data_IF_513289530714
#
_entry.id   IF_513289530714
#
_cell.length_a   1.000
_cell.length_b   1.000
_cell.length_c   1.000
_cell.angle_alpha   90.00
_cell.angle_beta   90.00
_cell.angle_gamma   90.00
#
_symmetry.space_group_name_H-M   'P 1'
#
loop_
_entity.id
_entity.type
_entity.pdbx_description
1 polymer ?
#
# COMPACT_ATOMS: atom_id res chain seq x y z
N UNK A 1 -8.62 -1.97 -22.06
CA UNK A 1 -8.71 -2.78 -21.59
C UNK A 1 -10.03 -2.79 -21.19
N UNK A 2 -10.82 -4.08 -21.58
CA UNK A 2 -12.54 -4.41 -21.21
C UNK A 2 -12.68 -4.78 -19.68
N UNK A 3 -13.44 -3.91 -19.51
CA UNK A 3 -14.24 -4.56 -17.85
C UNK A 3 -14.52 -5.67 -17.58
N UNK A 4 -15.32 -6.25 -18.47
CA UNK A 4 -15.44 -7.72 -18.06
C UNK A 4 -13.92 -8.40 -17.94
N UNK A 5 -13.03 -8.25 -19.00
CA UNK A 5 -11.46 -8.61 -18.80
C UNK A 5 -11.03 -8.73 -17.36
N UNK A 6 -11.07 -7.47 -16.81
CA UNK A 6 -10.47 -6.94 -16.06
C UNK A 6 -11.18 -7.46 -14.87
N UNK A 7 -12.88 -7.80 -14.71
CA UNK A 7 -13.49 -8.26 -13.65
C UNK A 7 -13.16 -10.05 -13.54
N UNK A 8 -13.03 -10.28 -15.34
CA UNK A 8 -13.11 -11.85 -15.43
C UNK A 8 -11.15 -12.62 -14.39
N UNK A 9 -10.66 -11.62 -15.54
CA UNK A 9 -8.72 -12.41 -15.68
C UNK A 9 -7.87 -11.92 -14.44
N UNK A 10 -8.11 -10.25 -14.14
CA UNK A 10 -6.98 -9.63 -13.50
C UNK A 10 -7.73 -9.57 -11.91
N UNK A 11 -8.80 -9.02 -11.95
CA UNK A 11 -8.98 -8.53 -9.91
C UNK A 11 -9.33 -9.96 -9.37
N UNK A 12 -9.63 -11.06 -9.84
CA UNK A 12 -10.01 -12.32 -9.17
C UNK A 12 -8.48 -12.56 -8.02
N UNK A 13 -7.51 -12.66 -8.46
CA UNK A 13 -6.41 -13.12 -6.98
C UNK A 13 -6.45 -11.81 -6.43
N UNK A 14 -6.25 -10.67 -6.88
CA UNK A 14 -6.79 -9.58 -5.78
C UNK A 14 -7.56 -9.90 -4.80
N UNK A 15 -8.75 -9.95 -5.35
CA UNK A 15 -10.29 -10.38 -4.66
C UNK A 15 -9.72 -10.89 -3.63
N UNK A 16 -9.05 -12.26 -3.84
CA UNK A 16 -8.95 -13.76 -3.19
C UNK A 16 -8.22 -13.12 -1.93
N UNK A 17 -7.05 -12.47 -2.33
CA UNK A 17 -5.77 -12.05 -1.49
C UNK A 17 -6.15 -11.00 -0.34
N UNK A 18 -7.29 -9.84 -0.39
CA UNK A 18 -8.12 -9.42 0.22
C UNK A 18 -9.17 -10.13 0.89
N UNK A 19 -9.89 -10.74 0.68
CA UNK A 19 -11.38 -11.31 1.04
C UNK A 19 -10.67 -12.49 2.09
N UNK A 20 -10.36 -13.29 1.41
CA UNK A 20 -9.98 -14.41 2.04
C UNK A 20 -8.36 -14.45 2.49
N UNK A 21 -7.11 -13.69 1.95
CA UNK A 21 -5.54 -14.40 2.24
C UNK A 21 -5.36 -12.73 3.67
N UNK A 22 -6.54 -11.67 3.66
CA UNK A 22 -5.99 -11.24 4.56
C UNK A 22 -4.93 -10.25 4.08
N UNK A 23 -4.81 -9.86 2.97
CA UNK A 23 -3.81 -8.83 2.92
C UNK A 23 -4.48 -7.39 3.51
N UNK A 24 -2.92 -6.59 3.75
CA UNK A 24 -2.91 -5.25 4.91
C UNK A 24 -2.71 -4.27 4.06
N UNK A 25 -1.49 -4.64 2.93
CA UNK A 25 -1.36 -3.31 2.28
C UNK A 25 -1.73 -3.87 0.84
N UNK A 26 -2.24 -2.49 0.31
CA UNK A 26 -2.21 -2.62 -1.47
C UNK A 26 -1.34 -1.48 -2.41
N UNK A 27 -1.16 -1.83 -3.11
CA UNK A 27 -0.20 -0.96 -4.14
C UNK A 27 -0.73 -0.89 -5.53
N UNK A 28 -1.36 0.20 -5.96
CA UNK A 28 -1.77 1.29 -7.32
C UNK A 28 -0.94 0.74 -8.21
N UNK A 29 -1.22 0.15 -9.41
CA UNK A 29 0.00 0.21 -10.70
C UNK A 29 -0.01 1.69 -11.25
N UNK A 30 1.30 1.48 -12.17
CA UNK A 30 1.42 2.66 -13.10
C UNK A 30 0.77 2.99 -14.25
N UNK A 31 -0.33 1.82 -14.66
CA UNK A 31 -1.04 2.00 -15.71
C UNK A 31 -1.94 2.82 -15.37
N UNK A 32 -3.09 3.71 -16.32
CA UNK A 32 -4.34 3.65 -16.64
C UNK A 32 -5.09 2.84 -17.60
N UNK A 33 -6.59 3.31 -17.40
CA UNK A 33 -7.08 2.64 -18.05
C UNK A 33 -8.42 3.51 -18.51
N UNK A 34 -8.33 3.55 -20.20
CA UNK A 34 -8.82 4.46 -20.42
C UNK A 34 -8.58 6.25 -20.83
N UNK A 35 -7.29 6.05 -20.18
CA UNK A 35 -6.76 7.31 -19.82
C UNK A 35 -6.58 7.81 -18.12
N UNK A 36 -7.47 7.23 -17.73
CA UNK A 36 -7.49 6.88 -16.10
C UNK A 36 -6.53 6.47 -15.36
N UNK A 37 -5.56 6.85 -14.54
CA UNK A 37 -4.58 6.39 -13.98
C UNK A 37 -4.80 6.20 -12.80
N UNK A 38 -4.33 4.52 -12.28
CA UNK A 38 -5.13 3.82 -11.23
C UNK A 38 -4.71 4.56 -10.19
N UNK A 39 -3.63 5.47 -9.77
CA UNK A 39 -3.11 6.19 -9.10
C UNK A 39 -4.33 7.45 -8.46
N UNK A 40 -5.23 7.87 -9.54
CA UNK A 40 -6.04 8.76 -9.32
C UNK A 40 -7.69 8.15 -9.43
N UNK A 41 -7.36 6.94 -9.47
CA UNK A 41 -9.08 6.18 -10.09
C UNK A 41 -9.64 5.92 -8.73
N UNK A 42 -10.65 6.69 -8.50
CA UNK A 42 -11.73 6.80 -7.28
C UNK A 42 -12.58 5.20 -7.87
N UNK A 43 -12.97 4.93 -8.66
CA UNK A 43 -13.45 3.84 -8.86
C UNK A 43 -13.07 2.43 -8.51
N UNK A 44 -12.16 2.69 -9.24
CA UNK A 44 -10.76 1.32 -8.37
C UNK A 44 -10.09 1.13 -6.94
N UNK A 45 -9.94 2.17 -6.74
CA UNK A 45 -9.18 2.53 -5.37
C UNK A 45 -10.12 2.61 -4.10
N UNK A 46 -11.89 3.43 -4.34
CA UNK A 46 -12.74 3.31 -3.12
C UNK A 46 -13.70 2.60 -3.31
N UNK A 47 -14.65 2.80 -4.59
CA UNK A 47 -15.52 1.74 -4.94
C UNK A 47 -15.41 0.57 -4.91
N UNK A 48 -14.57 0.06 -6.20
CA UNK A 48 -14.35 -1.07 -6.19
C UNK A 48 -13.85 -1.79 -4.53
N UNK A 49 -12.95 -1.25 -4.51
CA UNK A 49 -11.24 -2.03 -3.24
C UNK A 49 -12.18 -1.67 -1.96
N UNK A 50 -12.34 -0.31 -1.57
CA UNK A 50 -13.06 -0.23 0.01
C UNK A 50 -14.30 -0.78 -0.29
N UNK A 51 -14.86 -0.28 -0.58
CA UNK A 51 -16.77 -0.08 -0.69
C UNK A 51 -17.23 -1.49 -1.26
N UNK A 52 -16.65 -2.15 -1.72
CA UNK A 52 -17.12 -3.38 -2.64
C UNK A 52 -16.35 -4.34 -2.04
N UNK A 53 -15.51 -4.41 -1.56
CA UNK A 53 -14.20 -5.68 -1.49
C UNK A 53 -14.22 -5.26 0.33
N UNK A 54 -14.54 -4.17 1.27
CA UNK A 54 -14.57 -4.33 2.22
C UNK A 54 -12.94 -4.32 2.37
N UNK A 55 -12.07 -3.85 2.09
CA UNK A 55 -10.63 -3.30 2.27
C UNK A 55 -10.17 -2.16 2.99
N UNK A 56 -10.45 -2.72 4.74
CA UNK A 56 -10.44 -1.57 5.93
C UNK A 56 -8.01 -1.28 5.57
N UNK A 57 -7.50 -2.00 4.81
CA UNK A 57 -5.86 -1.70 4.89
C UNK A 57 -5.26 -0.18 4.56
N UNK A 58 -3.80 -0.15 3.99
CA UNK A 58 -3.39 1.01 3.76
C UNK A 58 -3.10 1.05 1.82
N UNK A 59 -3.89 1.80 1.48
CA UNK A 59 -3.24 1.97 -0.22
C UNK A 59 -2.11 2.27 -0.13
N UNK A 60 -0.89 2.17 -0.59
CA UNK A 60 0.54 2.82 -0.60
C UNK A 60 0.80 3.28 -2.04
N UNK A 61 1.29 4.24 -2.51
CA UNK A 61 2.11 4.74 -3.98
C UNK A 61 2.46 3.69 -4.48
N UNK A 62 3.09 3.39 -5.80
CA UNK A 62 4.05 2.94 -6.44
C UNK A 62 4.96 3.97 -6.34
N UNK A 63 6.39 3.57 -6.55
CA UNK A 63 7.21 4.61 -6.56
C UNK A 63 7.33 5.49 -7.62
N UNK A 64 6.96 6.81 -6.98
CA UNK A 64 6.58 8.19 -7.68
C UNK A 64 5.39 8.49 -8.06
N UNK A 65 4.54 7.13 -8.01
CA UNK A 65 3.24 7.09 -8.58
C UNK A 65 2.20 8.67 -8.87
N UNK A 66 2.65 8.72 -7.34
CA UNK A 66 1.42 10.61 -7.42
C UNK A 66 2.07 11.30 -8.28
N UNK A 67 3.47 11.34 -8.17
CA UNK A 67 4.26 12.13 -9.12
C UNK A 67 3.75 11.95 -10.94
N UNK A 68 3.90 11.14 -11.19
CA UNK A 68 3.65 10.67 -12.31
C UNK A 68 2.03 10.98 -13.14
N UNK A 69 0.98 11.36 -12.16
CA UNK A 69 0.09 11.82 -12.47
C UNK A 69 0.12 13.07 -13.34
N UNK A 70 1.24 14.06 -12.83
CA UNK A 70 1.59 14.98 -13.80
C UNK A 70 2.65 14.71 -14.59
N UNK A 71 3.77 14.26 -14.44
CA UNK A 71 4.83 13.79 -15.60
C UNK A 71 4.16 13.01 -16.70
N UNK A 72 3.64 12.18 -16.50
CA UNK A 72 3.76 10.65 -17.18
C UNK A 72 2.16 10.73 -18.12
N UNK A 73 1.45 10.90 -17.01
CA UNK A 73 -0.12 10.62 -17.52
C UNK A 73 -0.89 12.07 -17.93
N UNK A 74 -0.33 13.17 -17.37
CA UNK A 74 -0.50 15.00 -17.60
C UNK A 74 -1.95 15.14 -17.33
N UNK A 75 -2.53 14.37 -16.23
CA UNK A 75 -3.67 14.78 -15.99
C UNK A 75 -3.72 16.14 -14.38
N UNK A 76 -2.96 15.85 -14.32
CA UNK A 76 -2.89 16.87 -12.65
C UNK A 76 -1.76 18.36 -13.52
N UNK A 77 -2.13 19.36 -12.80
CA UNK A 77 -1.66 20.68 -13.65
C UNK A 77 -0.15 21.07 -12.57
N UNK A 78 -0.56 20.56 -11.59
CA UNK A 78 0.55 20.58 -10.36
C UNK A 78 0.75 19.42 -9.26
N UNK A 79 2.05 19.68 -8.46
CA UNK A 79 1.81 18.71 -7.29
C UNK A 79 0.87 18.55 -6.44
N UNK A 80 -0.14 19.55 -5.86
CA UNK A 80 -0.73 19.93 -4.73
C UNK A 80 -2.03 18.85 -5.99
N UNK A 81 -2.59 19.46 -7.03
CA UNK A 81 -3.73 18.80 -7.67
C UNK A 81 -3.42 17.25 -7.34
N UNK A 82 -2.33 16.49 -7.99
CA UNK A 82 -1.76 15.35 -8.10
C UNK A 82 -1.96 14.74 -6.62
N UNK A 83 -1.81 15.43 -5.36
CA UNK A 83 -1.80 15.09 -4.10
C UNK A 83 -3.20 14.98 -4.31
N UNK A 84 -3.96 15.78 -4.42
CA UNK A 84 -5.34 15.86 -4.25
C UNK A 84 -6.42 14.82 -4.67
N UNK A 85 -5.86 14.44 -6.11
CA UNK A 85 -6.28 13.36 -7.03
C UNK A 85 -6.11 11.82 -6.17
N UNK A 86 -5.15 11.72 -5.69
CA UNK A 86 -4.64 10.52 -5.19
C UNK A 86 -5.48 10.65 -3.78
N UNK A 87 -5.31 11.49 -2.83
CA UNK A 87 -6.11 11.27 -2.04
C UNK A 87 -7.20 11.38 -2.18
N UNK A 88 -8.14 11.83 -3.28
CA UNK A 88 -9.72 11.52 -3.11
C UNK A 88 -9.80 9.83 -3.89
N UNK A 89 -8.94 9.51 -4.60
CA UNK A 89 -9.05 7.97 -4.67
C UNK A 89 -8.66 7.18 -3.81
N UNK A 90 -8.09 7.40 -3.08
CA UNK A 90 -7.98 6.61 -1.61
C UNK A 90 -6.25 6.32 -1.28
N UNK A 91 -5.65 6.83 -2.20
CA UNK A 91 -4.13 6.59 -1.82
C UNK A 91 -3.53 7.46 -0.33
N UNK A 92 -3.24 6.53 0.74
CA UNK A 92 -2.92 7.06 2.20
C UNK A 92 -1.25 7.15 2.08
N UNK A 93 -0.74 6.21 1.18
CA UNK A 93 1.19 7.05 1.48
C UNK A 93 1.88 6.98 0.24
N UNK A 94 2.71 8.45 0.57
CA UNK A 94 3.00 8.34 -0.87
C UNK A 94 4.49 7.62 -0.59
N UNK A 95 5.57 7.38 -1.96
CA UNK A 95 6.58 6.49 -1.83
C UNK A 95 7.24 6.93 -2.81
N UNK A 96 8.69 6.89 -2.98
CA UNK A 96 9.71 6.37 -1.61
C UNK A 96 9.92 7.61 -0.89
N UNK A 97 9.47 8.99 -1.50
CA UNK A 97 9.89 10.19 -0.71
C UNK A 97 8.64 10.95 -0.94
N UNK A 98 8.31 12.09 0.54
CA UNK A 98 7.26 13.20 0.40
C UNK A 98 7.99 13.93 -0.67
N UNK A 99 6.78 13.81 -1.62
CA UNK A 99 7.01 15.02 -3.20
C UNK A 99 5.63 15.54 -2.90
N UNK A 100 4.68 15.46 -2.91
CA UNK A 100 3.14 15.63 -3.17
C UNK A 100 2.60 16.07 -2.21
N UNK A 101 2.37 15.07 -1.18
CA UNK A 101 1.85 14.90 -0.02
C UNK A 101 2.04 16.30 1.00
N UNK A 102 3.20 16.76 0.93
CA UNK A 102 4.35 17.63 1.64
C UNK A 102 3.54 18.95 1.53
N UNK A 103 4.79 19.53 1.21
CA UNK A 103 5.33 21.28 1.38
C UNK A 103 3.46 21.86 0.21
N UNK A 104 3.77 21.20 -0.94
CA UNK A 104 2.97 21.75 -2.00
C UNK A 104 1.44 21.35 -1.31
N UNK A 105 0.92 20.38 -0.75
CA UNK A 105 -0.03 19.80 -0.74
C UNK A 105 -1.06 20.87 0.63
N UNK A 106 -0.06 20.82 1.78
CA UNK A 106 0.00 21.95 2.92
C UNK A 106 -0.09 22.92 2.57
N UNK A 107 0.65 24.05 1.66
CA UNK A 107 0.25 25.04 1.25
C UNK A 107 -0.86 25.37 0.58
N UNK A 108 -1.57 24.97 -0.50
CA UNK A 108 -2.40 24.66 -0.88
C UNK A 108 -4.04 24.63 0.19
N UNK A 109 -3.77 23.62 0.89
CA UNK A 109 -4.49 23.62 2.53
C UNK A 109 -4.62 24.88 3.21
N UNK A 110 -3.64 25.48 3.05
CA UNK A 110 -3.70 26.83 4.09
C UNK A 110 -4.27 27.96 3.45
N UNK A 111 -3.92 27.98 1.83
CA UNK A 111 -4.12 29.12 1.46
C UNK A 111 -5.84 28.69 0.90
N UNK A 112 -6.54 27.90 1.30
CA UNK A 112 -7.71 27.56 1.20
C UNK A 112 -8.71 27.83 2.83
N UNK A 113 -7.83 27.19 3.00
CA UNK A 113 -8.62 27.46 4.94
C UNK A 113 -7.46 27.76 5.81
N UNK A 114 -7.25 29.04 6.03
CA UNK A 114 -6.45 29.97 6.90
C UNK A 114 -7.04 30.19 8.04
N UNK A 115 -8.40 29.33 8.63
CA UNK A 115 -8.26 29.13 10.00
C UNK A 115 -8.47 27.62 10.67
N UNK A 116 -7.52 26.86 10.26
CA UNK A 116 -7.14 25.74 10.67
C UNK A 116 -8.19 24.86 11.29
N UNK A 117 -9.19 24.55 10.91
CA UNK A 117 -10.07 23.95 11.42
C UNK A 117 -9.71 22.21 11.38
N UNK A 118 -8.65 21.42 12.55
CA UNK A 118 -8.93 20.03 12.08
C UNK A 118 -10.00 19.30 12.08
N UNK A 119 -10.74 19.27 10.80
CA UNK A 119 -11.59 17.64 10.56
C UNK A 119 -10.82 16.61 10.63
N UNK A 120 -10.51 15.71 11.83
CA UNK A 120 -10.28 14.65 11.92
C UNK A 120 -11.28 13.64 11.03
N UNK A 121 -10.72 12.96 9.62
CA UNK A 121 -11.40 11.90 9.40
C UNK A 121 -11.84 11.03 10.37
N UNK A 122 -13.04 10.95 10.27
CA UNK A 122 -14.07 10.12 11.17
C UNK A 122 -12.91 8.05 10.97
N UNK A 123 -12.60 7.63 12.06
CA UNK A 123 -11.90 6.40 12.56
C UNK A 123 -12.78 5.60 11.86
N UNK A 124 -12.01 4.41 11.26
CA UNK A 124 -12.66 3.30 10.75
C UNK A 124 -13.89 3.09 11.67
N UNK A 125 -15.09 2.42 10.93
CA UNK A 125 -16.20 1.98 11.95
C UNK A 125 -16.24 0.32 12.53
N UNK A 126 -16.25 0.21 14.14
CA UNK A 126 -15.70 -0.62 14.79
C UNK A 126 -16.78 -1.90 13.89
N UNK A 127 -15.88 -2.90 13.29
CA UNK A 127 -16.73 -4.43 13.52
C UNK A 127 -17.72 -4.44 14.22
N UNK A 128 -18.65 -4.89 13.73
CA UNK A 128 -20.06 -5.54 14.51
C UNK A 128 -19.37 -6.48 15.18
N UNK A 129 -19.56 -6.77 16.53
CA UNK A 129 -18.88 -7.76 17.71
C UNK A 129 -19.76 -8.98 17.28
N UNK A 130 -19.05 -10.40 16.50
CA UNK A 130 -20.20 -11.07 15.92
C UNK A 130 -19.81 -11.92 14.71
N UNK A 131 -19.08 -11.15 14.02
CA UNK A 131 -18.39 -11.93 12.67
C UNK A 131 -17.79 -12.80 13.30
N UNK A 132 -17.75 -13.91 13.87
CA UNK A 132 -16.48 -14.91 13.08
C UNK A 132 -15.61 -14.98 12.10
N UNK A 133 -14.75 -14.79 11.36
CA UNK A 133 -13.84 -15.70 10.11
C UNK A 133 -14.96 -16.95 9.95
N UNK A 134 -15.32 -17.18 9.06
CA UNK A 134 -15.65 -18.74 8.46
C UNK A 134 -14.27 -19.13 8.56
N UNK A 135 -14.56 -20.80 9.50
CA UNK A 135 -13.48 -21.67 9.34
C UNK A 135 -12.85 -21.60 7.56
N UNK A 136 -11.54 -21.76 7.09
CA UNK A 136 -11.18 -21.98 5.92
C UNK A 136 -11.64 -23.40 5.60
N UNK A 137 -12.36 -23.25 4.23
CA UNK A 137 -12.28 -24.62 3.80
C UNK A 137 -11.14 -25.46 3.03
N UNK A 138 -11.01 -26.32 3.33
CA UNK A 138 -9.69 -27.15 2.79
C UNK A 138 -8.30 -27.12 3.75
N UNK A 139 -8.21 -26.38 4.53
CA UNK A 139 -6.88 -27.24 5.49
C UNK A 139 -7.43 -28.08 6.32
N UNK A 140 -7.03 -29.21 5.70
CA UNK A 140 -6.55 -30.42 7.01
C UNK A 140 -5.51 -30.17 7.56
N UNK A 141 -5.70 -30.26 9.10
CA UNK A 141 -4.70 -30.12 9.95
C UNK A 141 -3.29 -31.18 9.84
N UNK A 142 -2.34 -31.15 9.44
CA UNK A 142 -0.97 -32.03 9.11
C UNK A 142 -0.95 -32.40 10.52
N UNK A 143 0.13 -33.64 10.03
CA UNK A 143 0.17 -33.91 11.78
C UNK A 143 1.21 -32.87 12.35
N UNK A 144 1.30 -33.00 13.73
CA UNK A 144 1.91 -31.85 14.83
C UNK A 144 3.68 -32.83 14.31
N UNK A 145 4.07 -31.58 13.55
CA UNK A 145 5.75 -31.84 13.44
C UNK A 145 6.75 -31.29 14.81
N UNK A 146 6.49 -32.79 15.48
CA UNK A 146 7.44 -32.48 16.50
C UNK A 146 8.77 -32.02 16.03
N UNK A 147 8.92 -30.79 16.77
CA UNK A 147 10.69 -30.33 16.98
C UNK A 147 11.37 -31.07 16.92
N UNK A 148 12.09 -31.94 16.34
CA UNK A 148 13.28 -32.42 16.69
C UNK A 148 14.57 -31.31 16.93
N UNK A 149 15.07 -31.09 18.30
CA UNK A 149 15.62 -30.57 18.60
C UNK A 149 17.45 -30.52 17.68
N UNK A 150 17.24 -29.84 17.01
CA UNK A 150 19.14 -29.67 16.52
C UNK A 150 19.74 -29.30 17.71
N UNK A 151 21.03 -30.19 17.44
CA UNK A 151 22.05 -30.08 18.35
C UNK A 151 22.74 -29.44 18.11
N UNK A 152 23.07 -28.59 18.95
CA UNK A 152 23.97 -27.13 19.53
C UNK A 152 25.71 -27.65 18.75
N UNK A 153 25.99 -26.83 17.69
CA UNK A 153 26.96 -26.79 17.66
C UNK A 153 28.22 -26.38 18.84
N UNK A 154 29.29 -27.40 19.22
CA UNK A 154 30.55 -26.97 19.86
C UNK A 154 30.95 -25.25 19.34
N UNK A 155 31.05 -24.70 20.42
CA UNK A 155 31.79 -23.49 19.76
C UNK A 155 33.39 -23.13 19.66
N UNK A 156 33.70 -22.59 18.46
CA UNK A 156 35.10 -22.26 18.33
C UNK A 156 35.41 -21.13 18.99
N UNK A 157 36.58 -21.16 19.54
CA UNK A 157 37.13 -19.95 20.90
C UNK A 157 38.21 -19.56 19.58
N UNK A 158 37.92 -18.01 20.07
CA UNK A 158 38.95 -17.00 19.97
C UNK A 158 40.18 -17.13 18.88
N UNK A 159 40.21 -16.29 18.12
CA UNK A 159 41.53 -15.44 18.28
C UNK A 159 41.58 -13.71 17.77
N UNK A 160 41.69 -12.99 18.44
CA UNK A 160 42.04 -11.65 18.36
C UNK A 160 42.97 -11.29 17.78
N UNK A 161 43.62 -10.87 16.52
CA UNK A 161 44.46 -10.14 15.53
C UNK A 161 44.26 -9.45 14.99
N UNK A 162 44.52 -7.77 15.58
CA UNK A 162 44.41 -6.56 14.77
C UNK A 162 46.24 -7.00 13.78
N UNK A 163 45.63 -6.51 12.29
CA UNK A 163 46.90 -5.80 11.60
C UNK A 163 46.79 -3.91 11.59
N UNK A 164 48.22 -3.95 11.91
CA UNK A 164 48.77 -2.25 11.81
C UNK A 164 48.40 -1.68 9.89
N UNK A 165 49.04 -0.61 10.32
CA UNK A 165 48.74 -0.16 8.82
C UNK A 165 50.44 0.16 7.77
N UNK A 166 50.26 -0.35 6.92
CA UNK A 166 50.98 0.09 6.00
C UNK A 166 50.87 0.50 4.92
N UNK A 167 50.82 1.90 4.18
CA UNK A 167 51.71 2.69 2.93
C UNK A 167 51.91 1.92 1.98
N UNK A 168 51.13 3.11 0.88
CA UNK A 168 50.85 3.09 -0.19
C UNK A 168 53.01 3.18 -0.91
N UNK A 169 53.02 2.44 -2.46
CA UNK A 169 53.89 3.06 -3.27
C UNK A 169 53.18 4.01 -4.49
#
# INVERSE_FOLDING_TARGET
MGTRERADVLLPPFEMAIREGGARSVMHAYTDTDGMPSAADETLLTELLRDTWDFDGTVVADYFGIAFLKTLHGIAADWADAAGAALRAGVDVELPTVKTFGAPRRRRHRRQDPGGGRRSRPAPRPRPEGTARPPRPGLEPGPARTRRRRPRRPGSAARTGRPGPAREP
#
